data_IF_215148395455
#
_entry.id   IF_215148395455
#
_cell.length_a   1.000
_cell.length_b   1.000
_cell.length_c   1.000
_cell.angle_alpha   90.00
_cell.angle_beta   90.00
_cell.angle_gamma   90.00
#
_symmetry.space_group_name_H-M   'P 1'
#
loop_
_entity.id
_entity.type
_entity.pdbx_description
1 polymer ?
#
# COMPACT_ATOMS: atom_id res chain seq x y z
N UNK A 1 10.32 11.07 15.66
CA UNK A 1 10.00 9.80 15.62
C UNK A 1 9.41 9.80 13.87
N UNK A 2 9.66 8.74 13.41
CA UNK A 2 8.94 8.63 12.23
C UNK A 2 7.90 9.32 12.24
N UNK A 3 7.56 10.46 11.09
CA UNK A 3 6.51 10.72 10.64
C UNK A 3 5.39 10.13 10.14
N UNK A 4 5.04 9.16 10.70
CA UNK A 4 4.07 7.86 10.50
C UNK A 4 2.32 8.46 10.00
N UNK A 5 2.43 9.59 10.06
CA UNK A 5 1.17 10.33 10.19
C UNK A 5 0.76 10.72 8.43
N UNK A 6 1.91 11.04 8.10
CA UNK A 6 1.80 11.25 6.21
C UNK A 6 1.27 10.64 5.32
N UNK A 7 0.21 10.86 4.88
CA UNK A 7 -0.37 9.67 3.77
C UNK A 7 0.45 8.91 2.98
N UNK A 8 1.80 9.69 2.37
CA UNK A 8 3.04 9.18 1.78
C UNK A 8 3.67 8.61 2.24
N UNK A 9 4.09 8.60 3.47
CA UNK A 9 4.77 7.43 4.24
C UNK A 9 3.88 6.17 4.23
N UNK A 10 3.07 6.51 4.77
CA UNK A 10 1.69 5.20 4.94
C UNK A 10 1.73 4.65 4.16
N UNK A 11 1.40 4.88 2.69
CA UNK A 11 1.17 4.27 1.41
C UNK A 11 2.57 3.70 1.02
N UNK A 12 3.96 4.39 1.64
CA UNK A 12 5.34 3.27 1.07
C UNK A 12 4.93 2.58 2.54
N UNK A 13 4.90 2.27 3.18
CA UNK A 13 5.37 1.10 4.33
C UNK A 13 4.08 0.14 3.93
N UNK A 14 2.61 0.57 3.59
CA UNK A 14 1.75 -0.67 2.90
C UNK A 14 2.11 -0.93 1.98
N UNK A 15 3.03 -0.77 0.61
CA UNK A 15 3.26 -1.10 -0.21
C UNK A 15 4.09 -1.86 0.09
N UNK A 16 5.18 -2.10 0.86
CA UNK A 16 6.07 -2.48 1.12
C UNK A 16 6.19 -3.96 1.84
N UNK A 17 5.12 -4.16 2.53
CA UNK A 17 4.23 -4.75 3.52
C UNK A 17 3.42 -5.90 2.54
N UNK A 18 2.30 -4.76 1.55
CA UNK A 18 1.93 -5.61 0.47
C UNK A 18 3.15 -6.31 0.09
N UNK A 19 4.07 -5.90 -0.62
CA UNK A 19 4.94 -6.64 -1.58
C UNK A 19 5.58 -8.37 -0.85
N UNK A 20 5.79 -7.70 0.74
CA UNK A 20 6.25 -8.87 1.34
C UNK A 20 5.34 -10.16 1.57
N UNK A 21 4.20 -9.63 1.82
CA UNK A 21 3.01 -10.44 1.78
C UNK A 21 2.92 -11.50 0.61
N UNK A 22 3.38 -10.27 -0.71
CA UNK A 22 2.58 -11.03 -1.93
C UNK A 22 3.51 -12.00 -2.17
N UNK A 23 5.34 -11.74 -2.00
CA UNK A 23 6.11 -12.78 -1.85
C UNK A 23 5.86 -13.86 -1.28
N UNK A 24 5.18 -14.05 0.20
CA UNK A 24 5.22 -14.80 1.10
C UNK A 24 3.90 -15.97 0.32
N UNK A 25 3.11 -15.23 -0.69
CA UNK A 25 1.99 -16.16 -0.63
C UNK A 25 2.27 -17.01 -2.33
N UNK A 26 3.44 -16.82 -2.38
CA UNK A 26 3.96 -17.55 -3.85
C UNK A 26 4.36 -19.01 -3.28
N UNK A 27 4.93 -19.20 -2.26
CA UNK A 27 5.42 -20.33 -1.80
C UNK A 27 4.51 -20.67 -0.66
N UNK A 28 3.11 -20.00 0.01
CA UNK A 28 2.45 -20.72 0.80
C UNK A 28 1.03 -19.84 0.45
N UNK A 29 0.88 -20.80 -0.81
CA UNK A 29 -0.15 -20.11 -1.19
C UNK A 29 -2.05 -20.18 -0.23
N UNK A 30 -1.77 -21.56 0.35
CA UNK A 30 -2.74 -21.87 0.99
C UNK A 30 -2.75 -21.33 2.40
N UNK A 31 -2.34 -19.95 2.49
CA UNK A 31 -2.02 -19.39 3.80
C UNK A 31 -3.10 -18.11 3.87
N UNK A 32 -4.39 -18.78 4.58
CA UNK A 32 -5.47 -17.57 3.87
C UNK A 32 -5.40 -16.66 5.15
N UNK A 33 -4.81 -17.11 5.96
CA UNK A 33 -4.94 -15.66 6.94
C UNK A 33 -3.71 -14.72 6.38
N UNK A 34 -2.78 -15.00 5.73
CA UNK A 34 -1.68 -13.73 5.46
C UNK A 34 -2.96 -13.43 4.00
N UNK A 35 -3.16 -13.97 3.32
CA UNK A 35 -4.19 -13.44 2.39
C UNK A 35 -4.81 -12.79 2.63
N UNK A 36 -5.69 -12.68 3.66
CA UNK A 36 -7.31 -11.97 4.24
C UNK A 36 -6.88 -10.74 4.84
N UNK A 37 -5.23 -10.86 5.48
CA UNK A 37 -4.07 -9.59 5.74
C UNK A 37 -4.42 -8.80 4.45
N UNK A 38 -3.94 -9.29 3.43
CA UNK A 38 -3.04 -8.99 2.35
C UNK A 38 -4.17 -8.29 2.15
N UNK A 39 -5.86 -8.65 1.79
CA UNK A 39 -6.43 -7.68 1.03
C UNK A 39 -7.13 -6.81 2.43
N UNK A 40 -6.53 -6.53 3.38
CA UNK A 40 -6.97 -5.31 4.25
C UNK A 40 -5.99 -4.68 3.95
N UNK A 41 -4.85 -4.72 3.66
CA UNK A 41 -3.72 -4.01 3.50
C UNK A 41 -3.85 -3.47 2.20
N UNK A 42 -4.15 -4.11 1.22
CA UNK A 42 -4.65 -3.30 -0.44
C UNK A 42 -5.86 -2.37 0.21
N UNK A 43 -6.72 -2.88 0.86
CA UNK A 43 -7.86 -1.68 1.14
C UNK A 43 -7.63 -0.90 2.01
N UNK A 44 -6.66 -0.71 2.43
CA UNK A 44 -6.17 0.28 3.29
C UNK A 44 -5.41 1.57 2.32
N UNK A 45 -4.45 0.43 1.52
CA UNK A 45 -3.50 1.54 0.59
C UNK A 45 -4.53 2.70 -0.47
N UNK A 46 -5.60 1.72 -0.52
CA UNK A 46 -6.62 2.73 -1.72
C UNK A 46 -7.15 3.32 -0.86
N UNK A 47 -7.98 3.44 0.12
CA UNK A 47 -8.13 4.46 0.85
C UNK A 47 -7.54 5.38 0.97
N UNK A 48 -6.10 5.37 1.45
CA UNK A 48 -5.20 6.14 1.76
C UNK A 48 -5.06 6.87 0.34
N UNK A 49 -4.55 6.10 -0.75
CA UNK A 49 -4.26 6.91 -2.62
C UNK A 49 -5.30 7.78 -2.42
N UNK A 50 -6.77 7.16 -2.44
CA UNK A 50 -7.87 8.17 -2.80
C UNK A 50 -7.89 9.48 -2.13
N UNK A 51 -8.03 9.26 -0.91
CA UNK A 51 -7.74 10.50 0.04
C UNK A 51 -6.51 11.63 -0.50
N UNK A 52 -5.54 10.79 -0.80
CA UNK A 52 -4.15 11.97 -1.00
C UNK A 52 -4.89 12.68 -2.47
N UNK A 53 -5.36 11.80 -3.55
CA UNK A 53 -5.56 12.24 -4.75
C UNK A 53 -6.70 13.45 -4.75
N UNK A 54 -7.95 13.17 -3.82
CA UNK A 54 -8.43 14.11 -3.77
C UNK A 54 -8.01 15.46 -2.74
N UNK A 55 -7.07 15.19 -2.28
CA UNK A 55 -6.10 16.79 -1.28
C UNK A 55 -5.22 16.96 -2.34
N UNK A 56 -4.08 16.54 -2.60
CA UNK A 56 -2.85 16.84 -3.53
C UNK A 56 -2.36 16.06 -4.95
N UNK A 57 -2.99 15.95 -5.96
CA UNK A 57 -2.89 15.64 -7.17
C UNK A 57 -1.45 15.47 -7.19
N UNK A 58 -1.23 16.73 -7.25
CA UNK A 58 0.51 16.03 -7.34
C UNK A 58 1.15 14.93 -7.20
N UNK A 59 1.23 15.17 -5.42
CA UNK A 59 1.94 13.93 -4.63
C UNK A 59 1.27 12.78 -5.11
N UNK A 60 0.04 12.41 -5.32
CA UNK A 60 -0.61 11.36 -5.36
C UNK A 60 0.26 11.07 -6.49
N UNK A 61 0.32 11.55 -8.24
CA UNK A 61 0.80 11.21 -9.33
C UNK A 61 2.50 10.76 -9.04
N UNK A 62 3.40 11.74 -8.24
CA UNK A 62 4.51 11.81 -7.75
C UNK A 62 4.17 10.32 -7.45
N UNK A 63 4.16 10.16 -6.18
CA UNK A 63 3.92 8.83 -5.50
C UNK A 63 3.52 7.57 -6.20
N UNK A 64 2.85 7.33 -6.99
CA UNK A 64 2.10 6.21 -7.95
C UNK A 64 3.36 5.94 -9.24
N UNK A 65 4.35 7.30 -9.18
CA UNK A 65 4.94 6.78 -10.54
C UNK A 65 6.51 6.41 -9.34
N UNK A 66 6.70 6.75 -8.02
CA UNK A 66 7.67 6.31 -7.52
C UNK A 66 7.52 4.82 -7.43
N UNK A 67 6.55 4.46 -6.45
CA UNK A 67 6.35 2.82 -6.27
C UNK A 67 5.64 2.21 -6.80
N UNK A 68 5.66 2.79 -8.40
CA UNK A 68 5.78 1.75 -9.61
C UNK A 68 4.12 1.47 -9.16
N UNK A 69 2.84 1.98 -8.86
CA UNK A 69 1.49 1.56 -8.40
C UNK A 69 0.63 1.79 -9.58
N UNK A 70 -0.39 0.51 -9.72
CA UNK A 70 -1.29 0.74 -10.55
C UNK A 70 -2.85 0.79 -9.80
N UNK A 71 -3.37 1.91 -10.39
CA UNK A 71 -4.63 2.03 -9.26
C UNK A 71 -5.48 1.54 -10.46
#
# INVERSE_FOLDING_TARGET
GADTGSPEVQIALLTARINHLTEHLKSHSKDFHTRLGLLKLVGQRRRLLDYLMDRDIESYRQLIGELNLRR
#
